data_IF_202385437443
#
_entry.id   IF_202385437443
#
_cell.length_a   1.000
_cell.length_b   1.000
_cell.length_c   1.000
_cell.angle_alpha   90.00
_cell.angle_beta   90.00
_cell.angle_gamma   90.00
#
_symmetry.space_group_name_H-M   'P 1'
#
loop_
_entity.id
_entity.type
_entity.pdbx_description
1 polymer ?
#
# COMPACT_ATOMS: atom_id res chain seq x y z
N UNK A 1 41.69 -41.38 25.47
CA UNK A 1 42.39 -40.22 26.59
C UNK A 1 41.73 -38.90 25.83
N UNK A 2 40.56 -37.99 26.78
CA UNK A 2 41.05 -37.60 27.93
C UNK A 2 42.02 -36.50 27.89
N UNK A 3 41.34 -35.08 27.97
CA UNK A 3 41.96 -33.97 28.92
C UNK A 3 40.97 -33.46 28.89
N UNK A 4 40.33 -32.62 29.96
CA UNK A 4 39.49 -31.68 30.98
C UNK A 4 39.74 -30.13 30.93
N UNK A 5 38.71 -29.20 30.72
CA UNK A 5 38.48 -28.40 31.63
C UNK A 5 40.05 -27.41 32.15
N UNK A 6 39.65 -26.15 32.67
CA UNK A 6 38.77 -25.70 33.37
C UNK A 6 37.86 -23.96 32.76
N UNK A 7 36.64 -24.44 33.29
CA UNK A 7 35.97 -22.72 33.29
C UNK A 7 36.29 -21.41 34.54
N UNK A 8 36.39 -20.39 34.06
CA UNK A 8 36.21 -19.50 34.98
C UNK A 8 34.91 -18.38 35.03
N UNK A 9 34.60 -18.43 36.32
CA UNK A 9 33.66 -17.59 37.19
C UNK A 9 34.16 -16.06 37.11
N UNK A 10 33.31 -14.88 36.63
CA UNK A 10 33.03 -13.51 36.73
C UNK A 10 32.27 -13.10 37.60
N UNK A 11 32.82 -12.58 38.98
CA UNK A 11 31.64 -12.26 40.38
C UNK A 11 31.13 -10.94 40.00
N UNK A 12 30.18 -11.34 40.54
CA UNK A 12 29.18 -10.31 40.74
C UNK A 12 29.82 -8.88 41.82
N UNK A 13 29.66 -7.71 41.24
CA UNK A 13 30.30 -6.44 41.81
C UNK A 13 28.59 -5.90 42.56
N UNK A 14 28.54 -5.77 43.63
CA UNK A 14 27.70 -5.29 44.34
C UNK A 14 27.91 -3.36 44.42
N UNK A 15 26.99 -2.46 43.85
CA UNK A 15 27.21 -0.91 44.29
C UNK A 15 26.15 -0.82 45.61
N UNK A 16 26.01 0.03 46.27
CA UNK A 16 25.40 0.07 47.53
C UNK A 16 25.23 2.03 47.35
N UNK A 17 24.67 2.36 48.49
CA UNK A 17 23.78 3.77 48.33
C UNK A 17 24.58 4.76 48.98
N UNK A 18 24.54 6.07 48.61
CA UNK A 18 25.44 7.37 48.96
C UNK A 18 24.10 8.10 49.43
N UNK A 19 24.65 8.70 50.40
CA UNK A 19 23.70 9.40 51.74
C UNK A 19 23.94 11.23 51.41
N UNK A 20 22.75 11.79 51.72
CA UNK A 20 22.88 12.85 51.76
C UNK A 20 23.60 13.63 52.57
N UNK A 21 24.70 14.80 52.13
CA UNK A 21 24.65 15.60 53.42
C UNK A 21 24.29 16.93 52.84
N UNK A 22 23.49 17.73 53.92
CA UNK A 22 23.34 19.37 53.66
C UNK A 22 24.80 20.42 54.13
N UNK A 23 25.23 21.26 53.91
CA UNK A 23 25.43 22.72 54.65
C UNK A 23 25.53 23.59 53.86
N UNK A 24 25.01 24.63 54.43
CA UNK A 24 25.00 26.00 55.22
C UNK A 24 26.06 26.85 54.49
N UNK A 25 25.23 28.16 54.15
CA UNK A 25 25.54 29.27 54.41
C UNK A 25 26.93 29.57 54.36
N UNK A 26 26.94 31.21 53.99
CA UNK A 26 27.72 32.21 54.64
C UNK A 26 27.27 33.51 53.63
N UNK A 27 27.35 34.64 53.95
CA UNK A 27 26.69 35.40 53.46
C UNK A 27 27.56 36.84 53.49
N UNK A 28 27.14 37.59 52.28
CA UNK A 28 27.34 39.08 52.29
C UNK A 28 28.89 39.54 51.60
N UNK A 29 28.42 40.64 50.95
CA UNK A 29 27.67 41.87 50.87
C UNK A 29 27.35 42.74 49.91
N UNK A 30 26.45 43.42 50.16
CA UNK A 30 25.54 44.62 48.47
C UNK A 30 26.92 45.20 47.97
N UNK A 31 26.56 45.69 46.88
CA UNK A 31 26.65 46.55 46.23
C UNK A 31 25.42 47.15 45.10
N UNK A 32 25.07 47.87 45.51
CA UNK A 32 23.88 49.09 44.81
C UNK A 32 24.26 49.07 43.00
N UNK A 33 23.94 49.05 42.31
CA UNK A 33 23.74 50.09 41.06
C UNK A 33 22.19 49.74 40.44
N UNK A 34 21.78 50.97 40.91
CA UNK A 34 20.31 51.32 39.96
C UNK A 34 20.28 50.83 38.85
N UNK A 35 19.49 50.04 38.08
CA UNK A 35 19.15 49.75 36.80
C UNK A 35 17.41 50.04 36.42
N UNK A 36 16.71 50.40 35.99
CA UNK A 36 15.30 50.65 35.64
C UNK A 36 15.00 49.41 34.87
N UNK A 37 13.39 49.06 35.75
CA UNK A 37 13.42 47.81 34.89
C UNK A 37 12.47 48.72 33.68
N UNK A 38 12.36 48.37 32.47
CA UNK A 38 11.45 48.75 31.18
C UNK A 38 9.93 48.34 31.48
N UNK A 39 8.98 49.36 31.51
CA UNK A 39 7.62 49.28 31.66
C UNK A 39 6.57 48.71 31.21
N UNK A 40 6.61 46.82 32.08
CA UNK A 40 5.56 46.07 31.06
C UNK A 40 4.99 46.74 30.45
N UNK A 41 4.58 46.47 29.39
CA UNK A 41 3.73 46.42 28.34
C UNK A 41 2.06 45.69 29.06
N UNK A 42 1.18 46.72 28.72
CA UNK A 42 0.01 46.24 29.42
C UNK A 42 -0.11 45.08 28.64
N UNK A 43 -0.94 43.87 29.31
CA UNK A 43 -1.68 42.57 28.85
C UNK A 43 -2.67 43.63 27.74
N UNK A 44 -2.10 42.75 26.29
CA UNK A 44 -3.33 43.17 25.16
C UNK A 44 -4.80 42.88 25.24
N UNK A 45 -5.58 44.05 25.37
CA UNK A 45 -6.97 43.62 25.29
C UNK A 45 -8.07 42.77 24.89
N UNK A 46 -8.59 41.76 25.59
CA UNK A 46 -9.28 40.53 25.11
C UNK A 46 -10.20 41.02 24.16
N UNK A 47 -10.31 42.06 23.20
CA UNK A 47 -10.69 43.02 22.07
C UNK A 47 -10.52 42.45 20.95
N UNK A 48 -8.98 42.06 20.74
CA UNK A 48 -8.42 42.14 19.48
C UNK A 48 -8.58 40.62 18.93
N UNK A 49 -9.75 39.81 19.70
CA UNK A 49 -10.04 38.39 19.25
C UNK A 49 -11.26 38.56 18.51
N UNK A 50 -12.36 39.51 18.03
CA UNK A 50 -13.31 39.98 17.63
C UNK A 50 -13.08 40.05 15.97
N UNK A 51 -13.05 39.53 15.06
CA UNK A 51 -12.97 39.67 13.75
C UNK A 51 -14.10 40.77 13.20
N UNK A 52 -13.71 42.31 12.70
CA UNK A 52 -13.71 42.88 12.28
C UNK A 52 -15.48 42.60 11.83
N UNK A 53 -16.55 42.73 12.14
CA UNK A 53 -18.16 42.84 11.69
C UNK A 53 -18.19 43.23 10.30
N UNK A 54 -16.97 44.23 9.60
CA UNK A 54 -17.30 45.02 8.00
C UNK A 54 -16.39 43.80 7.25
N UNK A 55 -16.00 42.66 7.91
CA UNK A 55 -15.07 41.55 7.43
C UNK A 55 -15.77 40.30 7.10
N UNK A 56 -16.84 39.45 7.93
CA UNK A 56 -17.80 39.02 7.56
C UNK A 56 -18.61 39.49 6.55
N UNK A 57 -18.39 38.65 5.32
CA UNK A 57 -19.14 38.36 4.40
C UNK A 57 -20.36 37.34 4.50
N UNK A 58 -21.56 37.83 4.41
CA UNK A 58 -22.79 36.54 4.28
C UNK A 58 -23.08 35.40 3.38
N UNK A 59 -22.50 34.51 3.43
CA UNK A 59 -22.29 33.23 2.10
C UNK A 59 -23.95 32.43 2.69
N UNK A 60 -24.85 32.25 1.96
CA UNK A 60 -25.48 31.19 2.21
C UNK A 60 -24.69 29.50 2.02
N UNK A 61 -25.62 29.16 3.05
CA UNK A 61 -24.94 27.64 3.48
C UNK A 61 -25.08 26.95 2.38
N UNK A 62 -25.44 26.50 1.16
CA UNK A 62 -25.95 25.90 0.32
C UNK A 62 -25.20 26.05 -0.53
N UNK A 63 -24.85 27.55 -1.14
CA UNK A 63 -23.44 28.04 -1.98
C UNK A 63 -21.96 27.81 -1.74
N UNK A 64 -21.99 27.50 0.03
CA UNK A 64 -20.99 27.32 0.43
C UNK A 64 -20.15 25.93 0.54
N UNK A 65 -21.15 24.89 1.12
CA UNK A 65 -21.30 23.25 0.63
C UNK A 65 -20.98 22.89 -0.57
N UNK A 66 -21.50 23.80 -1.71
CA UNK A 66 -21.36 23.18 -3.01
C UNK A 66 -20.39 23.10 -3.71
N UNK A 67 -19.66 24.57 -2.99
CA UNK A 67 -18.64 24.91 -3.64
C UNK A 67 -17.28 23.85 -3.22
N UNK A 68 -17.73 24.19 -1.61
CA UNK A 68 -16.48 23.18 -0.91
C UNK A 68 -16.91 21.37 -1.09
N UNK A 69 -17.55 21.06 -1.43
CA UNK A 69 -17.77 19.89 -2.14
C UNK A 69 -17.12 19.87 -3.04
N UNK A 70 -17.36 20.44 -4.08
CA UNK A 70 -16.65 20.40 -5.68
C UNK A 70 -15.32 20.56 -5.29
N UNK A 71 -15.02 21.26 -4.49
CA UNK A 71 -13.11 21.59 -4.44
C UNK A 71 -13.23 20.26 -3.65
N UNK A 72 -13.25 19.72 -2.66
CA UNK A 72 -12.87 18.40 -1.92
C UNK A 72 -13.08 17.33 -3.01
N UNK A 73 -14.12 17.29 -3.81
CA UNK A 73 -13.52 16.31 -4.74
C UNK A 73 -13.05 16.31 -5.88
N UNK A 74 -12.61 17.83 -6.23
CA UNK A 74 -11.97 17.96 -6.94
C UNK A 74 -10.01 17.45 -7.06
N UNK A 75 -9.81 18.03 -5.25
CA UNK A 75 -8.85 17.30 -4.83
C UNK A 75 -8.80 16.03 -4.33
N UNK A 76 -9.62 15.50 -4.38
CA UNK A 76 -9.66 13.52 -4.15
C UNK A 76 -9.43 13.33 -5.64
N UNK A 77 -9.73 13.53 -6.58
CA UNK A 77 -9.95 12.87 -7.50
C UNK A 77 -8.54 13.35 -8.30
N UNK A 78 -7.79 14.47 -8.24
CA UNK A 78 -6.88 15.29 -8.94
C UNK A 78 -5.39 14.86 -8.06
N UNK A 79 -5.52 14.57 -6.85
CA UNK A 79 -4.57 14.89 -6.22
C UNK A 79 -3.99 13.71 -4.88
N UNK A 80 -5.04 12.54 -5.20
CA UNK A 80 -4.74 11.98 -3.93
C UNK A 80 -5.64 9.95 -4.43
N UNK A 81 -6.76 10.34 -5.64
CA UNK A 81 -6.99 8.61 -5.91
C UNK A 81 -6.57 7.73 -6.63
N UNK A 82 -6.47 8.91 -7.79
CA UNK A 82 -6.36 8.52 -9.18
C UNK A 82 -5.11 8.23 -9.71
N UNK A 83 -4.07 7.30 -10.49
CA UNK A 83 -2.78 7.29 -10.83
C UNK A 83 -2.54 8.21 -12.18
N UNK A 84 -1.60 8.47 -12.15
CA UNK A 84 -1.18 9.39 -13.49
C UNK A 84 -0.89 8.11 -14.30
N UNK A 85 -1.53 8.58 -16.06
CA UNK A 85 -1.32 7.62 -16.64
C UNK A 85 0.30 7.25 -17.72
N UNK A 86 1.04 8.24 -16.90
CA UNK A 86 2.41 8.25 -17.22
C UNK A 86 3.09 7.28 -16.86
N UNK A 87 3.31 7.50 -15.53
CA UNK A 87 3.85 6.88 -14.30
C UNK A 87 3.46 5.88 -13.52
N UNK A 88 1.86 5.47 -13.35
CA UNK A 88 0.95 4.64 -12.71
C UNK A 88 0.62 4.92 -11.53
N UNK A 89 1.35 6.04 -10.62
CA UNK A 89 1.41 6.58 -10.03
C UNK A 89 0.38 7.33 -8.95
N UNK A 90 0.00 7.16 -8.05
CA UNK A 90 -0.73 8.13 -6.66
C UNK A 90 0.34 9.14 -6.57
N UNK A 91 -0.24 10.22 -6.31
CA UNK A 91 0.89 11.50 -5.68
C UNK A 91 1.58 10.81 -4.69
N UNK A 92 1.28 10.22 -3.47
CA UNK A 92 1.63 9.63 -2.50
C UNK A 92 3.12 8.78 -2.69
N UNK A 93 2.59 7.48 -3.24
CA UNK A 93 3.29 6.94 -4.19
C UNK A 93 4.68 7.44 -4.47
N UNK A 94 4.68 8.61 -5.61
CA UNK A 94 5.38 9.40 -6.20
C UNK A 94 6.36 10.62 -5.07
N UNK A 95 5.84 10.50 -4.09
CA UNK A 95 6.37 11.88 -3.19
C UNK A 95 7.04 10.53 -2.15
N UNK A 96 6.81 9.81 -1.68
CA UNK A 96 7.79 8.70 -1.36
C UNK A 96 8.78 7.98 -1.97
N UNK A 97 8.61 7.60 -3.19
CA UNK A 97 9.90 7.38 -4.21
C UNK A 97 10.86 8.28 -4.26
N UNK A 98 10.38 9.80 -4.64
CA UNK A 98 10.82 10.54 -5.07
C UNK A 98 11.67 11.21 -3.74
N UNK A 99 11.28 11.18 -2.41
CA UNK A 99 12.13 11.44 -0.89
C UNK A 99 13.10 10.71 -0.97
N UNK A 100 12.73 8.89 -1.08
CA UNK A 100 14.09 8.00 -1.04
C UNK A 100 14.97 8.01 -1.71
N UNK A 101 14.87 8.66 -3.23
CA UNK A 101 15.88 9.12 -3.91
C UNK A 101 16.91 10.54 -3.73
N UNK A 102 15.79 11.41 -3.17
CA UNK A 102 16.59 12.73 -2.65
C UNK A 102 17.83 12.24 -1.71
N UNK A 103 17.12 11.41 -0.65
CA UNK A 103 17.91 11.03 0.50
C UNK A 103 18.98 9.91 0.09
N UNK A 104 18.92 9.21 -0.73
CA UNK A 104 19.33 8.63 -1.44
C UNK A 104 19.93 6.75 -0.65
N UNK A 105 18.20 6.65 -0.46
CA UNK A 105 17.99 5.18 0.10
C UNK A 105 17.76 4.28 -1.02
N UNK A 106 18.54 3.99 -2.25
CA UNK A 106 18.94 3.58 -3.23
C UNK A 106 19.37 2.19 -3.09
N UNK A 107 19.03 0.97 -3.99
CA UNK A 107 19.22 -0.35 -3.81
C UNK A 107 20.66 -0.69 -2.93
N UNK A 108 21.85 0.24 -3.57
CA UNK A 108 23.30 -0.12 -3.08
C UNK A 108 23.49 0.18 -1.86
N UNK A 109 22.50 1.13 -0.99
CA UNK A 109 22.78 1.38 0.48
C UNK A 109 21.81 0.44 1.27
N UNK A 110 22.54 0.92 2.62
CA UNK A 110 21.42 -0.08 3.90
C UNK A 110 20.25 0.49 4.46
N UNK A 111 19.37 -0.28 4.56
CA UNK A 111 18.14 0.15 5.16
C UNK A 111 17.90 1.29 5.94
N UNK A 112 16.72 1.40 6.05
CA UNK A 112 16.67 2.68 6.52
C UNK A 112 15.27 2.73 7.23
N UNK A 113 15.23 2.99 8.70
CA UNK A 113 13.86 2.96 9.34
C UNK A 113 12.68 3.16 8.46
N UNK A 114 11.52 2.77 7.97
CA UNK A 114 10.32 3.33 7.65
C UNK A 114 10.25 4.44 8.47
N UNK A 115 9.81 4.78 9.45
CA UNK A 115 9.62 5.63 10.50
C UNK A 115 10.50 6.85 10.17
N UNK A 116 11.70 7.05 9.54
CA UNK A 116 12.37 8.26 9.31
C UNK A 116 11.56 8.50 7.53
N UNK A 117 11.53 7.32 6.81
CA UNK A 117 11.58 7.75 5.44
C UNK A 117 9.81 8.03 5.45
N UNK A 118 8.93 8.32 6.16
CA UNK A 118 7.35 8.56 6.50
C UNK A 118 7.87 10.01 7.26
N UNK A 119 8.69 10.21 8.07
CA UNK A 119 8.73 11.88 8.58
C UNK A 119 9.45 12.50 7.72
N UNK A 120 10.02 12.17 7.14
CA UNK A 120 10.97 13.25 5.99
C UNK A 120 9.48 13.44 4.84
N UNK A 121 9.20 12.28 4.26
CA UNK A 121 7.96 12.75 3.30
C UNK A 121 6.88 13.39 3.59
N UNK A 122 6.52 13.38 4.91
CA UNK A 122 5.80 14.04 5.49
C UNK A 122 5.94 15.54 5.57
N UNK A 123 7.33 15.49 6.10
CA UNK A 123 7.25 17.39 6.43
C UNK A 123 7.91 18.00 5.21
N UNK A 124 8.11 17.54 3.90
CA UNK A 124 8.27 17.80 2.86
C UNK A 124 7.89 17.79 1.15
N UNK A 125 6.93 16.98 1.49
CA UNK A 125 6.30 16.59 0.25
C UNK A 125 4.61 16.65 0.37
N UNK A 126 4.55 15.59 1.62
CA UNK A 126 3.02 15.02 1.45
C UNK A 126 2.42 15.49 3.25
N UNK A 127 1.86 16.79 3.19
CA UNK A 127 1.04 17.14 4.61
C UNK A 127 -0.41 16.47 5.05
N UNK A 128 -0.22 15.02 5.38
CA UNK A 128 -0.80 13.95 5.36
C UNK A 128 -0.42 13.40 6.85
N UNK A 129 -1.22 12.26 7.33
CA UNK A 129 -1.19 11.72 8.39
C UNK A 129 0.17 10.25 8.18
N UNK A 130 1.19 10.40 8.97
CA UNK A 130 2.28 9.96 8.84
C UNK A 130 1.43 7.95 8.63
N UNK A 131 0.52 8.00 9.58
CA UNK A 131 0.21 6.39 8.69
C UNK A 131 -0.42 5.87 7.56
N UNK A 132 -1.06 6.84 6.74
CA UNK A 132 -1.59 7.12 5.59
C UNK A 132 0.11 6.84 4.58
N UNK A 133 1.09 7.68 5.26
CA UNK A 133 2.39 7.74 4.34
C UNK A 133 2.83 6.26 4.26
N UNK A 134 3.14 5.20 5.83
CA UNK A 134 3.31 4.05 5.88
C UNK A 134 2.84 3.01 5.47
N UNK A 135 1.37 3.09 5.41
CA UNK A 135 0.41 2.26 4.69
C UNK A 135 0.77 2.14 3.03
N UNK A 136 1.04 3.74 2.33
CA UNK A 136 1.63 3.61 1.23
C UNK A 136 2.86 2.98 0.99
N UNK A 137 3.41 3.24 1.98
CA UNK A 137 4.91 2.58 1.71
C UNK A 137 4.95 1.23 1.76
N UNK A 138 4.68 0.38 2.80
CA UNK A 138 3.98 -0.61 2.86
C UNK A 138 3.43 -1.60 1.38
N UNK A 139 2.35 -0.82 1.42
CA UNK A 139 1.95 -1.49 0.24
C UNK A 139 3.02 -1.92 -1.75
N UNK A 140 3.54 -0.92 -1.77
CA UNK A 140 4.84 -0.90 -2.46
C UNK A 140 5.92 -2.18 -2.32
N UNK A 141 5.82 -2.24 -1.19
CA UNK A 141 6.58 -3.30 -0.66
C UNK A 141 6.43 -4.83 -1.06
N UNK A 142 4.85 -5.08 -0.54
CA UNK A 142 4.61 -6.01 -0.52
C UNK A 142 4.42 -7.24 -2.01
N UNK A 143 4.92 -8.64 -1.76
CA UNK A 143 4.76 -8.99 -3.04
C UNK A 143 3.36 -9.92 -3.30
N UNK A 144 2.10 -9.83 -2.73
CA UNK A 144 1.14 -9.93 -2.20
C UNK A 144 0.16 -8.63 -2.83
N UNK A 145 0.51 -7.63 -2.79
CA UNK A 145 -0.20 -6.49 -2.56
C UNK A 145 0.58 -6.34 -4.03
N UNK A 146 1.64 -5.76 -4.95
CA UNK A 146 1.90 -5.39 -6.16
C UNK A 146 2.40 -6.06 -6.59
N UNK A 147 2.39 -6.96 -7.81
CA UNK A 147 2.89 -7.72 -8.80
C UNK A 147 4.71 -7.66 -8.76
N UNK A 148 4.65 -6.36 -9.46
CA UNK A 148 6.41 -6.10 -9.14
C UNK A 148 6.41 -4.68 -7.94
N UNK A 149 6.82 -5.05 -6.64
CA UNK A 149 7.49 -4.58 -5.84
C UNK A 149 8.18 -3.26 -5.80
N UNK A 150 8.34 -1.77 -5.25
CA UNK A 150 8.86 -0.91 -5.89
C UNK A 150 9.84 -0.85 -4.88
N UNK A 151 9.72 -1.00 -3.32
CA UNK A 151 10.30 -0.68 -2.56
C UNK A 151 11.24 -2.70 -1.77
N UNK A 152 12.28 -2.12 -1.34
CA UNK A 152 12.86 -3.58 -0.55
C UNK A 152 12.52 -3.38 0.89
N UNK A 153 12.56 -4.65 1.15
CA UNK A 153 12.12 -4.46 2.83
C UNK A 153 12.85 -5.50 3.65
N UNK A 154 12.97 -5.04 4.91
CA UNK A 154 13.57 -5.81 5.95
C UNK A 154 12.58 -5.61 7.47
N UNK A 155 12.22 -6.68 7.93
CA UNK A 155 11.17 -7.18 9.02
C UNK A 155 9.90 -7.33 8.46
N UNK A 156 8.88 -7.47 9.20
CA UNK A 156 7.28 -8.21 9.03
C UNK A 156 6.73 -6.96 8.53
N UNK A 157 6.63 -6.95 7.38
CA UNK A 157 5.74 -6.26 5.91
C UNK A 157 3.63 -6.47 6.24
N UNK A 158 3.90 -7.30 7.38
CA UNK A 158 2.62 -8.45 6.79
C UNK A 158 2.11 -9.12 6.32
N UNK A 159 0.90 -9.84 6.06
CA UNK A 159 0.34 -10.99 4.98
C UNK A 159 -0.98 -10.43 4.28
N UNK A 160 -1.28 -11.00 3.82
CA UNK A 160 -2.99 -10.93 3.23
C UNK A 160 -3.90 -10.78 4.69
N UNK A 161 -3.71 -11.84 5.87
CA UNK A 161 -4.71 -11.81 6.46
C UNK A 161 -4.25 -10.76 8.05
N UNK A 162 -2.58 -10.12 8.10
CA UNK A 162 -2.50 -9.44 9.10
C UNK A 162 -2.13 -8.37 8.43
N UNK A 163 -1.90 -7.58 9.42
CA UNK A 163 -0.88 -6.13 9.11
C UNK A 163 0.31 -6.30 9.52
N UNK A 164 1.73 -4.89 8.82
CA UNK A 164 2.98 -5.58 9.21
C UNK A 164 2.96 -4.29 10.38
N UNK A 165 4.13 -4.88 11.11
CA UNK A 165 4.47 -4.66 12.73
C UNK A 165 4.84 -2.33 12.17
N UNK A 166 4.70 -1.90 13.33
CA UNK A 166 4.89 -0.75 13.31
C UNK A 166 6.43 -0.02 12.79
N UNK A 167 6.11 1.24 12.02
CA UNK A 167 6.80 1.90 11.15
C UNK A 167 8.54 1.81 11.82
N UNK A 168 8.47 1.86 13.26
CA UNK A 168 10.09 1.95 14.17
C UNK A 168 10.89 0.39 14.14
N UNK A 169 9.73 -0.32 13.61
CA UNK A 169 10.40 -1.88 13.73
C UNK A 169 11.15 -2.13 11.89
N UNK A 170 10.47 -1.72 11.19
CA UNK A 170 10.43 -1.69 9.40
C UNK A 170 11.52 -1.34 8.90
N UNK A 171 12.28 -1.54 8.26
CA UNK A 171 12.99 -0.80 7.60
C UNK A 171 12.77 -1.27 5.85
N UNK A 172 13.44 -0.19 5.36
CA UNK A 172 12.84 -0.06 3.68
C UNK A 172 14.31 0.48 2.60
N UNK A 173 14.25 0.29 1.57
CA UNK A 173 15.13 1.24 0.64
C UNK A 173 14.18 0.92 -0.50
N UNK A 174 14.67 1.92 -1.98
CA UNK A 174 13.98 1.47 -3.55
C UNK A 174 14.44 0.25 -3.47
N UNK A 175 13.70 -0.54 -4.29
CA UNK A 175 13.57 -1.73 -5.13
C UNK A 175 14.56 -1.19 -6.61
N UNK A 176 15.34 -2.29 -6.85
CA UNK A 176 15.81 -1.82 -9.07
C UNK A 176 15.23 -1.32 -9.57
N UNK A 177 13.86 -1.89 -9.37
CA UNK A 177 12.89 -1.67 -10.53
C UNK A 177 11.96 0.14 -10.50
N UNK A 178 12.44 0.64 -9.26
CA UNK A 178 11.98 1.74 -8.64
C UNK A 178 13.06 2.60 -9.48
N UNK A 179 14.03 2.14 -9.72
CA UNK A 179 15.13 3.04 -9.97
C UNK A 179 14.87 3.54 -12.04
N UNK A 180 14.37 2.40 -12.51
CA UNK A 180 13.90 2.65 -13.48
C UNK A 180 12.57 3.47 -13.94
N UNK A 181 11.77 3.91 -12.89
CA UNK A 181 10.92 5.24 -12.47
C UNK A 181 11.18 6.09 -12.72
N UNK A 182 12.61 6.22 -11.94
CA UNK A 182 13.45 7.58 -11.76
C UNK A 182 14.85 7.96 -13.08
N UNK A 183 14.82 6.92 -14.20
CA UNK A 183 15.59 7.13 -15.07
C UNK A 183 15.70 8.44 -15.61
N UNK A 184 16.63 8.87 -16.03
CA UNK A 184 16.94 9.98 -16.91
C UNK A 184 15.86 11.41 -15.50
N UNK A 185 15.77 11.26 -14.55
CA UNK A 185 14.87 12.44 -14.03
C UNK A 185 16.18 13.39 -13.65
N UNK A 186 17.15 13.24 -13.89
CA UNK A 186 18.37 14.59 -13.84
C UNK A 186 18.47 15.61 -15.15
N UNK A 187 17.88 14.92 -16.27
CA UNK A 187 18.23 15.43 -17.43
C UNK A 187 16.73 16.00 -18.16
N UNK A 188 16.09 16.84 -17.22
CA UNK A 188 15.39 17.87 -17.72
C UNK A 188 14.02 16.96 -18.14
N UNK A 189 13.75 15.65 -18.35
CA UNK A 189 12.65 14.86 -19.06
C UNK A 189 11.07 15.35 -18.38
N UNK A 190 11.06 15.48 -17.46
CA UNK A 190 9.81 16.01 -16.65
C UNK A 190 9.83 17.07 -15.80
N UNK A 191 8.76 17.94 -15.62
CA UNK A 191 8.68 19.29 -14.93
C UNK A 191 8.52 19.15 -13.30
N UNK A 192 9.23 20.07 -12.60
CA UNK A 192 9.16 20.35 -10.89
C UNK A 192 8.10 21.00 -11.20
N UNK A 193 7.43 21.20 -9.78
CA UNK A 193 6.63 22.15 -9.25
C UNK A 193 7.35 21.97 -7.61
N UNK A 194 6.79 23.68 -7.19
CA UNK A 194 6.87 23.78 -6.11
C UNK A 194 6.33 23.02 -5.22
N UNK A 195 6.55 22.43 -3.44
CA UNK A 195 5.58 22.04 -2.83
C UNK A 195 4.86 22.36 -1.90
N UNK A 196 4.01 21.87 -0.91
CA UNK A 196 2.69 22.94 -0.59
C UNK A 196 3.94 23.47 0.33
N UNK A 197 4.39 23.88 0.48
CA UNK A 197 4.85 25.20 1.58
C UNK A 197 6.56 26.02 0.65
N UNK A 198 6.49 25.55 -0.25
CA UNK A 198 7.63 26.38 -1.25
C UNK A 198 8.70 26.43 -0.76
N UNK A 199 8.90 24.99 0.01
CA UNK A 199 10.36 24.99 0.40
C UNK A 199 11.53 23.97 -0.52
N UNK A 200 10.90 23.24 -1.08
CA UNK A 200 11.07 22.23 -2.10
C UNK A 200 10.70 21.97 -3.62
N UNK A 201 11.23 21.13 -4.30
CA UNK A 201 10.66 20.66 -5.76
C UNK A 201 10.41 19.32 -5.56
N UNK A 202 9.44 19.22 -6.44
CA UNK A 202 8.35 18.24 -6.46
C UNK A 202 8.04 17.61 -8.04
N UNK A 203 8.72 16.32 -8.50
CA UNK A 203 8.36 15.84 -9.90
C UNK A 203 6.63 15.82 -10.42
N UNK A 204 6.03 16.30 -11.27
CA UNK A 204 4.50 15.89 -11.72
C UNK A 204 4.23 14.51 -11.62
N UNK A 205 5.54 13.96 -11.95
CA UNK A 205 5.35 12.82 -13.31
C UNK A 205 6.64 12.25 -13.10
N UNK A 206 7.27 11.14 -12.85
CA UNK A 206 8.38 9.83 -12.98
C UNK A 206 8.57 9.93 -14.67
N UNK A 207 10.03 9.84 -14.79
CA UNK A 207 10.11 10.07 -16.77
C UNK A 207 9.55 8.25 -17.18
N UNK A 208 9.42 7.28 -15.84
CA UNK A 208 8.93 5.76 -16.52
C UNK A 208 9.22 5.12 -17.20
N UNK A 209 10.24 4.15 -17.04
CA UNK A 209 10.81 3.66 -18.42
C UNK A 209 10.03 2.20 -19.10
N UNK A 210 9.41 2.09 -17.96
CA UNK A 210 8.20 1.10 -18.28
C UNK A 210 6.32 1.09 -18.16
N UNK A 211 5.82 0.58 -18.71
CA UNK A 211 4.33 1.30 -18.37
C UNK A 211 4.09 0.42 -17.23
N UNK A 212 4.44 1.31 -15.99
CA UNK A 212 4.26 0.42 -14.67
C UNK A 212 2.55 0.64 -14.07
N UNK A 213 1.96 1.61 -14.77
CA UNK A 213 0.13 1.17 -15.06
C UNK A 213 -0.37 0.23 -15.28
N UNK A 214 0.40 -0.62 -16.08
CA UNK A 214 -0.45 -1.67 -16.61
C UNK A 214 0.46 -3.12 -15.84
N UNK A 215 1.74 -2.80 -15.46
CA UNK A 215 2.11 -3.52 -14.84
C UNK A 215 2.10 -3.99 -13.67
N UNK A 216 1.76 -2.87 -12.58
CA UNK A 216 1.23 -2.97 -11.42
C UNK A 216 -0.37 -2.82 -10.76
N UNK A 217 -0.71 -1.95 -11.70
CA UNK A 217 -2.45 -1.53 -11.80
C UNK A 217 -2.28 -0.77 -10.67
N UNK A 218 -3.33 -0.33 -10.26
CA UNK A 218 -4.13 0.73 -9.75
C UNK A 218 -5.38 0.38 -8.90
N UNK A 219 -5.35 0.70 -8.03
CA UNK A 219 -6.80 0.59 -7.50
C UNK A 219 -7.03 1.76 -6.12
N UNK A 220 -8.61 2.67 -6.70
CA UNK A 220 -8.65 3.77 -5.61
C UNK A 220 -9.97 4.06 -5.77
N UNK A 221 -10.47 4.65 -4.94
CA UNK A 221 -12.00 5.08 -4.59
C UNK A 221 -11.87 6.64 -4.74
N UNK A 222 -12.56 7.80 -5.53
CA UNK A 222 -12.60 9.17 -5.48
C UNK A 222 -14.21 9.04 -5.37
N UNK A 223 -14.35 10.55 -5.37
CA UNK A 223 -16.01 11.06 -5.44
C UNK A 223 -16.09 10.64 -6.46
N UNK A 224 -17.57 10.21 -6.83
CA UNK A 224 -18.34 9.93 -7.81
C UNK A 224 -17.57 8.79 -9.08
N UNK A 225 -16.28 8.20 -8.54
CA UNK A 225 -15.53 7.79 -9.54
C UNK A 225 -14.81 6.57 -8.70
N UNK A 226 -14.10 5.73 -9.20
CA UNK A 226 -13.59 4.63 -8.99
C UNK A 226 -11.99 4.21 -9.68
N UNK A 227 -11.29 3.81 -9.64
CA UNK A 227 -10.57 3.29 -10.29
C UNK A 227 -9.88 1.88 -9.94
N UNK A 228 -9.88 0.65 -11.14
CA UNK A 228 -9.95 -0.34 -10.53
C UNK A 228 -8.96 -1.51 -12.08
N UNK A 229 -7.59 -0.96 -11.66
CA UNK A 229 -6.86 -1.17 -13.06
C UNK A 229 -5.75 -2.44 -12.45
N UNK A 230 -5.69 -4.20 -13.19
CA UNK A 230 -5.40 -5.03 -12.92
C UNK A 230 -3.60 -4.98 -13.52
N UNK A 231 -3.22 -5.84 -12.50
CA UNK A 231 -1.43 -6.04 -12.99
C UNK A 231 -1.44 -7.20 -13.58
N UNK A 232 -0.68 -6.99 -14.75
CA UNK A 232 -0.13 -8.07 -15.97
C UNK A 232 1.10 -8.08 -15.76
N UNK A 233 1.78 -9.16 -16.37
CA UNK A 233 3.08 -9.55 -16.84
C UNK A 233 4.09 -8.63 -17.36
N UNK A 234 4.97 -8.22 -17.12
CA UNK A 234 6.09 -7.22 -17.18
C UNK A 234 6.30 -7.68 -18.64
N UNK A 235 6.67 -9.28 -19.13
CA UNK A 235 7.09 -9.28 -20.59
C UNK A 235 6.31 -9.24 -21.51
N UNK A 236 4.30 -9.70 -20.97
CA UNK A 236 3.89 -9.39 -21.81
C UNK A 236 3.47 -8.05 -22.25
N UNK A 237 3.66 -6.76 -21.42
CA UNK A 237 3.63 -5.39 -21.39
C UNK A 237 4.39 -5.17 -22.11
N UNK A 238 5.93 -5.30 -22.16
CA UNK A 238 7.18 -4.46 -22.56
C UNK A 238 7.23 -5.32 -23.96
N UNK A 239 6.47 -6.69 -24.53
CA UNK A 239 6.28 -6.97 -25.96
C UNK A 239 5.37 -6.21 -26.61
N UNK A 240 4.70 -6.01 -25.67
CA UNK A 240 3.20 -5.25 -26.50
C UNK A 240 3.53 -3.81 -26.78
N UNK A 241 4.26 -3.53 -25.75
CA UNK A 241 4.94 -2.06 -25.96
C UNK A 241 5.75 -1.85 -27.40
N UNK A 242 6.61 -2.69 -27.44
CA UNK A 242 7.32 -2.55 -28.58
C UNK A 242 6.67 -2.80 -29.70
N UNK A 243 5.85 -3.65 -29.55
CA UNK A 243 5.22 -3.93 -31.02
C UNK A 243 4.33 -2.80 -31.48
N UNK A 244 3.93 -1.66 -30.76
CA UNK A 244 2.97 -0.97 -30.45
C UNK A 244 3.86 0.47 -31.23
N UNK A 245 5.12 0.40 -30.51
CA UNK A 245 6.25 1.55 -31.10
C UNK A 245 6.44 1.20 -32.48
N UNK A 246 7.08 -0.02 -32.81
CA UNK A 246 7.33 -0.86 -34.35
C UNK A 246 5.78 -0.20 -35.13
N UNK A 247 5.01 -0.67 -34.72
CA UNK A 247 3.10 -0.43 -35.19
C UNK A 247 2.01 0.41 -34.83
N UNK A 248 2.52 2.54 -34.73
CA UNK A 248 1.70 2.83 -34.12
C UNK A 248 0.18 2.49 -34.30
N UNK A 249 -0.58 2.14 -35.24
CA UNK A 249 -1.67 1.45 -36.16
C UNK A 249 -2.27 0.51 -35.63
N UNK A 250 -1.55 0.13 -34.71
CA UNK A 250 -2.02 -1.88 -34.16
C UNK A 250 -3.11 -1.40 -33.08
N UNK A 251 -4.23 -2.69 -33.86
CA UNK A 251 -5.01 -2.54 -32.86
C UNK A 251 -5.37 -3.03 -31.52
N UNK A 252 -6.72 -2.83 -30.74
CA UNK A 252 -6.21 -3.41 -29.39
C UNK A 252 -6.28 -4.74 -29.50
N UNK A 253 -7.01 -5.48 -30.46
CA UNK A 253 -7.03 -6.90 -30.97
C UNK A 253 -5.16 -7.35 -31.33
N UNK A 254 -4.64 -6.68 -31.86
CA UNK A 254 -2.87 -6.88 -32.19
C UNK A 254 -2.65 -7.13 -30.63
N UNK A 255 -2.34 -6.41 -29.67
CA UNK A 255 -2.01 -5.40 -28.71
C UNK A 255 -2.45 -7.22 -27.40
N UNK A 256 -3.63 -7.34 -27.63
CA UNK A 256 -4.21 -8.82 -27.03
C UNK A 256 -3.31 -9.77 -27.60
N UNK A 257 -2.73 -10.04 -28.65
CA UNK A 257 -1.74 -11.22 -29.03
C UNK A 257 -0.67 -11.19 -27.53
N UNK A 258 -0.02 -10.30 -27.42
CA UNK A 258 0.94 -10.32 -26.17
C UNK A 258 0.50 -9.99 -24.82
N UNK A 259 -0.25 -9.48 -24.54
CA UNK A 259 -0.69 -9.38 -23.42
C UNK A 259 -2.68 -10.19 -23.09
N UNK A 260 -2.27 -11.38 -22.94
CA UNK A 260 -3.60 -12.49 -22.80
C UNK A 260 -4.34 -12.09 -21.70
N UNK A 261 -3.90 -11.43 -20.44
CA UNK A 261 -4.51 -11.53 -19.53
C UNK A 261 -4.14 -10.70 -18.01
N UNK A 262 -4.94 -10.45 -17.09
CA UNK A 262 -4.44 -9.80 -15.66
C UNK A 262 -3.15 -11.16 -15.00
N UNK A 263 -2.15 -10.69 -14.59
CA UNK A 263 -0.64 -11.25 -14.05
C UNK A 263 -1.29 -11.54 -12.15
N UNK A 264 -2.05 -11.62 -11.64
CA UNK A 264 -2.07 -11.31 -10.32
C UNK A 264 -1.20 -12.05 -9.39
N UNK A 265 -0.57 -11.77 -8.58
CA UNK A 265 0.87 -11.82 -7.14
C UNK A 265 0.29 -12.56 -6.53
N UNK A 266 -1.11 -13.22 -6.24
CA UNK A 266 -1.59 -14.33 -5.73
C UNK A 266 -1.67 -15.49 -6.30
N UNK A 267 -1.53 -15.82 -7.38
CA UNK A 267 -2.13 -16.71 -8.22
C UNK A 267 -3.42 -17.18 -9.16
N UNK A 268 -4.00 -17.84 -8.65
CA UNK A 268 -5.03 -18.06 -8.68
C UNK A 268 -5.29 -19.00 -10.54
N UNK A 269 -6.91 -18.72 -11.03
CA UNK A 269 -7.43 -19.34 -12.05
C UNK A 269 -7.80 -18.10 -12.75
N UNK A 270 -7.74 -17.85 -13.79
CA UNK A 270 -8.98 -16.92 -14.58
C UNK A 270 -9.98 -17.49 -14.67
N UNK A 271 -11.59 -17.60 -14.98
CA UNK A 271 -12.12 -18.27 -15.62
C UNK A 271 -13.20 -17.48 -16.55
N UNK A 272 -12.76 -17.92 -18.35
CA UNK A 272 -13.38 -17.17 -18.79
C UNK A 272 -12.15 -16.23 -19.94
N UNK A 273 -12.51 -15.79 -21.10
CA UNK A 273 -12.06 -14.57 -21.73
C UNK A 273 -12.54 -13.54 -21.93
N UNK A 274 -14.12 -13.27 -21.77
CA UNK A 274 -14.85 -12.66 -21.79
C UNK A 274 -15.00 -11.38 -20.83
N UNK A 275 -14.63 -11.12 -19.67
CA UNK A 275 -14.28 -10.08 -19.06
C UNK A 275 -13.05 -9.30 -19.36
N UNK A 276 -12.01 -10.26 -19.88
CA UNK A 276 -10.60 -9.88 -20.03
C UNK A 276 -10.77 -8.82 -21.43
N UNK A 277 -11.45 -9.58 -22.37
CA UNK A 277 -11.81 -8.81 -23.86
C UNK A 277 -12.62 -7.29 -23.36
N UNK A 278 -13.44 -7.88 -22.75
CA UNK A 278 -14.68 -6.24 -22.63
C UNK A 278 -13.78 -5.25 -21.47
N UNK A 279 -13.06 -5.72 -20.93
CA UNK A 279 -12.16 -4.30 -19.83
C UNK A 279 -11.07 -4.04 -20.70
N UNK A 280 -9.97 -4.91 -21.81
CA UNK A 280 -9.30 -4.40 -23.00
C UNK A 280 -9.88 -3.53 -23.89
N UNK A 281 -10.86 -3.83 -24.32
CA UNK A 281 -11.91 -3.16 -25.50
C UNK A 281 -12.37 -1.43 -24.79
N UNK A 282 -13.03 -1.69 -23.51
CA UNK A 282 -13.88 -0.79 -23.30
C UNK A 282 -13.49 -0.10 -21.85
N UNK A 283 -12.11 -0.37 -21.14
CA UNK A 283 -11.81 -0.08 -19.92
C UNK A 283 -12.90 -0.70 -18.85
N UNK A 284 -14.42 -1.03 -19.17
CA UNK A 284 -14.65 -1.82 -18.48
C UNK A 284 -14.78 -3.28 -18.36
N UNK A 285 -15.09 -4.16 -17.50
CA UNK A 285 -14.82 -5.80 -17.23
C UNK A 285 -15.12 -6.15 -15.84
N UNK A 286 -15.55 -7.36 -16.04
CA UNK A 286 -15.78 -8.45 -14.72
C UNK A 286 -14.64 -9.46 -14.70
N UNK A 287 -14.06 -9.56 -14.03
CA UNK A 287 -12.67 -11.09 -14.39
C UNK A 287 -13.12 -11.81 -13.16
N UNK A 288 -13.59 -12.96 -13.45
CA UNK A 288 -13.69 -14.08 -12.79
C UNK A 288 -12.17 -14.94 -12.10
N UNK A 289 -12.27 -14.76 -10.94
CA UNK A 289 -10.90 -15.50 -9.98
C UNK A 289 -11.52 -16.81 -9.22
N UNK A 290 -10.49 -17.57 -9.22
CA UNK A 290 -10.56 -19.30 -8.66
C UNK A 290 -9.28 -19.42 -8.11
N UNK A 291 -9.82 -19.70 -7.03
CA UNK A 291 -8.59 -20.55 -5.94
C UNK A 291 -8.30 -21.76 -6.78
N UNK A 292 -6.86 -21.79 -6.57
CA UNK A 292 -6.15 -23.06 -6.96
C UNK A 292 -6.65 -24.23 -5.93
N UNK A 293 -7.10 -25.33 -6.43
CA UNK A 293 -7.82 -26.29 -5.17
C UNK A 293 -7.41 -27.82 -6.16
N UNK A 294 -6.61 -28.64 -5.16
CA UNK A 294 -6.71 -29.97 -5.27
C UNK A 294 -7.50 -31.02 -4.43
N UNK A 295 -8.12 -32.19 -4.83
CA UNK A 295 -8.73 -33.29 -4.36
C UNK A 295 -7.76 -34.38 -4.00
N UNK A 296 -7.85 -34.68 -2.89
CA UNK A 296 -6.33 -35.63 -2.35
C UNK A 296 -6.82 -36.44 -1.22
N UNK A 297 -6.75 -37.34 -0.94
CA UNK A 297 -7.03 -38.80 -0.05
C UNK A 297 -6.08 -38.15 1.43
N UNK A 298 -6.45 -37.70 2.33
CA UNK A 298 -6.24 -37.42 3.79
C UNK A 298 -6.05 -38.89 4.30
N UNK A 299 -5.90 -38.55 5.97
CA UNK A 299 -5.49 -39.66 6.79
C UNK A 299 -6.95 -40.63 6.61
N UNK A 300 -7.00 -41.66 6.96
CA UNK A 300 -7.87 -42.95 7.27
C UNK A 300 -8.92 -42.90 6.20
N UNK A 301 -8.32 -42.51 4.48
CA UNK A 301 -9.56 -42.65 3.60
C UNK A 301 -10.43 -41.69 3.70
N UNK A 302 -10.45 -40.79 4.26
CA UNK A 302 -11.37 -39.33 4.19
C UNK A 302 -10.28 -38.43 3.34
N UNK A 303 -11.46 -37.79 2.00
CA UNK A 303 -11.05 -36.93 1.19
C UNK A 303 -11.00 -35.59 2.03
N UNK A 304 -9.59 -34.66 1.28
CA UNK A 304 -9.43 -33.62 1.82
C UNK A 304 -9.89 -32.67 0.48
N UNK A 305 -10.10 -31.32 0.57
CA UNK A 305 -9.62 -30.36 0.00
C UNK A 305 -8.71 -29.50 0.56
N UNK A 306 -7.52 -29.10 -0.76
CA UNK A 306 -6.32 -28.54 -0.19
C UNK A 306 -6.40 -27.15 -1.38
N UNK A 307 -6.32 -25.54 -0.98
CA UNK A 307 -6.01 -24.71 -1.52
C UNK A 307 -5.11 -24.56 -1.46
N UNK A 308 -4.20 -24.46 -2.68
CA UNK A 308 -2.63 -23.54 -2.65
C UNK A 308 -2.48 -22.71 -2.92
N UNK A 309 -3.33 -21.22 -3.62
CA UNK A 309 -3.65 -20.38 -4.48
C UNK A 309 -5.10 -19.82 -3.70
N UNK A 310 -4.93 -18.23 -4.10
CA UNK A 310 -6.05 -17.92 -3.56
C UNK A 310 -6.33 -16.55 -3.88
N UNK A 311 -7.53 -16.41 -4.91
CA UNK A 311 -8.25 -14.89 -5.52
C UNK A 311 -7.69 -13.78 -5.26
N UNK A 312 -7.06 -12.78 -5.83
CA UNK A 312 -6.42 -11.62 -5.46
C UNK A 312 -6.85 -11.08 -4.48
N UNK A 313 -6.36 -10.38 -3.28
CA UNK A 313 -7.09 -9.79 -2.31
C UNK A 313 -8.09 -10.48 -1.38
N UNK A 314 -7.94 -11.71 -1.32
CA UNK A 314 -8.55 -12.87 -0.59
C UNK A 314 -7.90 -13.27 0.72
N UNK A 315 -8.42 -13.39 2.25
CA UNK A 315 -7.78 -13.79 2.86
C UNK A 315 -8.31 -14.78 3.35
N UNK A 316 -7.12 -15.47 3.87
CA UNK A 316 -7.08 -17.05 3.61
C UNK A 316 -7.96 -17.69 5.04
N UNK A 317 -7.67 -16.32 6.32
CA UNK A 317 -8.60 -16.71 7.76
C UNK A 317 -10.18 -16.36 7.76
N UNK A 318 -9.71 -15.14 7.37
CA UNK A 318 -11.85 -14.77 6.67
C UNK A 318 -12.39 -15.91 5.54
N UNK A 319 -11.69 -16.55 4.55
CA UNK A 319 -12.41 -17.95 4.06
C UNK A 319 -12.78 -19.08 5.17
N UNK A 320 -11.61 -19.27 5.74
CA UNK A 320 -12.05 -20.26 6.86
C UNK A 320 -13.02 -20.17 7.87
N UNK A 321 -12.99 -18.84 8.54
CA UNK A 321 -14.30 -18.73 9.28
C UNK A 321 -15.63 -18.83 8.50
N UNK A 322 -15.59 -18.24 7.16
CA UNK A 322 -17.05 -18.15 6.67
C UNK A 322 -17.49 -19.61 6.06
N UNK A 323 -16.43 -20.57 5.45
CA UNK A 323 -16.28 -21.86 5.75
C UNK A 323 -17.28 -22.42 7.26
N UNK A 324 -16.43 -22.30 8.50
CA UNK A 324 -17.15 -22.81 9.30
C UNK A 324 -18.61 -21.75 9.68
N UNK A 325 -18.64 -20.20 9.70
CA UNK A 325 -20.22 -20.27 9.44
C UNK A 325 -21.20 -20.71 8.97
N UNK A 326 -20.24 -21.45 7.87
CA UNK A 326 -21.68 -21.73 6.80
C UNK A 326 -21.55 -23.38 7.17
N UNK A 327 -20.86 -23.94 7.41
CA UNK A 327 -21.27 -25.29 7.98
C UNK A 327 -22.08 -25.28 9.66
N UNK A 328 -21.71 -24.31 10.50
CA UNK A 328 -22.52 -24.24 11.67
C UNK A 328 -23.95 -23.76 11.31
N UNK A 329 -24.58 -23.17 10.13
CA UNK A 329 -25.32 -22.68 9.95
C UNK A 329 -26.48 -23.69 9.08
N UNK A 330 -25.97 -24.76 9.08
CA UNK A 330 -26.27 -26.08 8.35
C UNK A 330 -26.70 -25.70 6.54
N UNK A 331 -26.07 -24.28 5.94
CA UNK A 331 -26.05 -24.02 4.52
C UNK A 331 -24.87 -24.84 3.73
N UNK A 332 -23.81 -25.33 4.30
CA UNK A 332 -22.72 -25.92 3.78
C UNK A 332 -22.49 -27.25 4.38
N UNK A 333 -23.17 -28.59 4.00
CA UNK A 333 -23.06 -29.62 4.87
C UNK A 333 -21.66 -30.37 3.93
N UNK A 334 -21.34 -31.54 4.33
CA UNK A 334 -19.98 -32.85 4.53
C UNK A 334 -18.85 -32.09 4.47
N UNK A 335 -18.44 -31.13 4.91
CA UNK A 335 -17.35 -30.40 5.28
C UNK A 335 -17.08 -31.25 7.14
N UNK A 336 -16.16 -31.86 7.79
CA UNK A 336 -15.53 -32.22 8.80
C UNK A 336 -14.36 -31.59 9.71
N UNK A 337 -14.22 -30.80 8.86
CA UNK A 337 -12.86 -29.72 9.85
C UNK A 337 -12.08 -28.80 8.74
N UNK A 338 -11.48 -27.61 9.20
CA UNK A 338 -11.45 -26.86 8.53
C UNK A 338 -10.02 -25.87 8.98
N UNK A 339 -8.49 -26.74 8.51
CA UNK A 339 -7.81 -26.13 8.86
C UNK A 339 -6.16 -24.97 8.06
N UNK A 340 -6.62 -24.03 8.22
CA UNK A 340 -5.15 -23.07 7.81
C UNK A 340 -3.64 -23.16 8.29
N UNK A 341 -3.00 -23.62 7.46
CA UNK A 341 -1.64 -24.47 7.71
C UNK A 341 -0.94 -23.51 6.67
N UNK A 342 -1.01 -22.42 6.65
CA UNK A 342 -0.66 -21.33 5.78
C UNK A 342 0.39 -20.66 6.29
N UNK A 343 1.80 -20.66 5.85
CA UNK A 343 2.83 -20.05 6.08
C UNK A 343 4.08 -19.68 5.14
N UNK A 344 5.08 -19.06 5.87
CA UNK A 344 6.11 -18.23 4.88
C UNK A 344 5.50 -17.62 3.71
N UNK A 345 4.31 -17.23 3.95
CA UNK A 345 3.28 -16.94 2.18
C UNK A 345 3.10 -17.73 1.30
N UNK A 346 2.95 -18.76 1.88
CA UNK A 346 2.35 -20.25 0.86
C UNK A 346 0.96 -20.31 1.98
N UNK A 347 0.06 -20.70 0.96
CA UNK A 347 -0.93 -20.74 1.19
C UNK A 347 -1.11 -22.15 1.25
N UNK A 348 -2.02 -22.74 2.29
CA UNK A 348 -2.07 -23.95 2.27
C UNK A 348 -3.23 -24.27 3.08
N UNK A 349 -5.06 -23.82 2.81
CA UNK A 349 -6.24 -24.55 3.42
C UNK A 349 -6.39 -25.55 3.38
N UNK A 350 -6.62 -26.41 4.64
CA UNK A 350 -6.95 -28.00 4.26
C UNK A 350 -8.40 -28.13 4.60
N UNK A 351 -9.35 -28.50 3.67
CA UNK A 351 -10.73 -28.36 4.36
C UNK A 351 -10.76 -30.46 4.28
N UNK A 352 -11.18 -30.68 5.48
CA UNK A 352 -11.58 -32.31 5.45
C UNK A 352 -12.60 -32.21 5.39
N UNK A 353 -13.12 -33.71 4.53
CA UNK A 353 -14.45 -33.73 4.07
C UNK A 353 -14.48 -35.13 5.13
N UNK A 354 -16.03 -35.27 5.33
CA UNK A 354 -17.29 -36.11 5.98
C UNK A 354 -16.60 -37.27 4.92
N UNK A 355 -16.81 -38.38 5.32
CA UNK A 355 -16.83 -40.24 4.42
C UNK A 355 -17.33 -39.90 3.50
N UNK A 356 -18.89 -39.13 4.14
CA UNK A 356 -20.39 -39.75 2.89
C UNK A 356 -19.96 -39.21 1.89
N UNK A 357 -19.24 -37.66 2.05
CA UNK A 357 -19.24 -36.62 1.00
C UNK A 357 -18.98 -36.26 -0.46
N UNK A 358 -19.60 -36.13 -1.12
CA UNK A 358 -18.84 -35.66 -2.51
C UNK A 358 -18.36 -35.00 -2.78
N UNK A 359 -17.13 -34.94 -2.22
CA UNK A 359 -16.05 -33.45 -2.61
C UNK A 359 -16.07 -32.47 -4.11
N UNK A 360 -16.74 -33.05 -5.09
CA UNK A 360 -16.88 -32.29 -6.34
C UNK A 360 -18.24 -31.29 -5.67
N UNK A 361 -19.20 -32.37 -5.12
CA UNK A 361 -20.20 -30.99 -4.64
C UNK A 361 -19.94 -29.78 -3.51
N UNK A 362 -19.01 -30.33 -2.71
CA UNK A 362 -18.85 -29.45 -1.66
C UNK A 362 -18.02 -28.55 -2.06
N UNK A 363 -16.57 -28.97 -3.21
CA UNK A 363 -16.01 -28.10 -3.73
C UNK A 363 -17.13 -26.62 -4.59
N UNK A 364 -17.74 -27.72 -5.20
CA UNK A 364 -18.84 -25.99 -6.18
C UNK A 364 -19.39 -25.07 -5.40
N UNK A 365 -19.95 -25.62 -4.27
CA UNK A 365 -20.98 -25.40 -3.44
C UNK A 365 -19.56 -24.08 -2.51
N UNK A 366 -18.70 -24.32 -2.07
CA UNK A 366 -17.24 -23.51 -1.59
C UNK A 366 -17.38 -22.59 -2.32
N UNK A 367 -17.21 -22.43 -4.07
CA UNK A 367 -17.23 -21.44 -4.95
C UNK A 367 -18.05 -20.75 -4.88
N UNK A 368 -19.23 -21.35 -5.23
CA UNK A 368 -20.63 -20.13 -4.89
C UNK A 368 -20.80 -19.77 -3.45
N UNK A 369 -20.40 -19.87 -2.37
CA UNK A 369 -20.79 -19.49 -0.94
C UNK A 369 -19.59 -19.04 -0.62
N UNK A 370 -18.30 -18.94 -1.04
CA UNK A 370 -17.09 -17.93 -0.58
C UNK A 370 -15.83 -17.66 -1.35
N UNK A 371 -15.20 -16.97 -0.53
CA UNK A 371 -14.51 -15.94 -1.51
C UNK A 371 -13.41 -16.93 -2.42
N UNK A 372 -13.46 -18.64 -2.27
CA UNK A 372 -12.62 -18.96 -2.95
C UNK A 372 -12.69 -18.88 -4.52
N UNK A 373 -14.32 -18.13 -4.74
CA UNK A 373 -14.34 -17.59 -5.99
C UNK A 373 -14.60 -16.10 -5.82
N UNK A 374 -14.22 -15.14 -6.65
CA UNK A 374 -14.73 -14.11 -6.76
C UNK A 374 -14.44 -13.04 -8.32
N UNK A 375 -15.13 -12.15 -7.89
CA UNK A 375 -14.89 -11.33 -9.46
C UNK A 375 -13.97 -10.02 -9.07
N UNK A 376 -13.22 -9.60 -10.13
CA UNK A 376 -11.97 -8.67 -9.66
C UNK A 376 -13.00 -7.57 -11.12
N UNK A 377 -13.58 -6.77 -10.48
CA UNK A 377 -14.66 -5.03 -11.31
C UNK A 377 -13.06 -4.52 -11.91
N UNK A 378 -13.12 -4.57 -13.27
CA UNK A 378 -12.19 -3.73 -14.28
C UNK A 378 -12.80 -2.53 -14.67
N UNK A 379 -12.14 -1.41 -14.19
CA UNK A 379 -12.56 0.03 -14.15
C UNK A 379 -11.10 0.58 -14.60
N UNK A 380 -10.66 0.89 -15.72
CA UNK A 380 -9.14 1.28 -16.39
C UNK A 380 -9.34 2.89 -16.51
N UNK A 381 -9.53 3.39 -14.97
CA UNK A 381 -9.72 5.10 -14.41
C UNK A 381 -8.21 5.72 -14.50
N UNK A 382 -7.79 6.64 -15.44
CA UNK A 382 -6.45 6.90 -14.95
C UNK A 382 -6.27 8.44 -15.02
N UNK A 383 -5.41 9.24 -14.40
CA UNK A 383 -5.57 10.87 -15.09
C UNK A 383 -4.35 10.87 -16.13
N UNK A 384 -4.94 11.66 -17.15
CA UNK A 384 -4.55 11.85 -18.67
C UNK A 384 -4.48 13.64 -18.93
N UNK A 385 -3.11 13.80 -18.54
CA UNK A 385 -2.92 15.48 -18.39
C UNK A 385 -3.92 16.03 -17.37
N UNK A 386 -4.16 15.59 -16.18
CA UNK A 386 -4.77 16.12 -15.06
C UNK A 386 -6.48 15.49 -15.15
N UNK A 387 -6.98 15.06 -16.24
CA UNK A 387 -8.13 14.72 -16.88
C UNK A 387 -8.12 13.59 -16.35
N UNK A 388 -9.24 12.46 -15.67
CA UNK A 388 -9.79 11.50 -15.26
C UNK A 388 -10.59 11.00 -16.61
N UNK A 389 -10.06 9.79 -17.50
CA UNK A 389 -10.13 9.42 -18.11
C UNK A 389 -10.37 7.64 -18.55
N UNK A 390 -11.80 6.98 -18.75
CA UNK A 390 -11.55 5.54 -19.05
C UNK A 390 -10.99 5.12 -20.15
N UNK A 391 -9.62 4.31 -20.05
CA UNK A 391 -8.90 3.87 -21.21
C UNK A 391 -9.08 2.88 -21.56
N UNK A 392 -8.68 2.32 -22.65
CA UNK A 392 -8.78 0.80 -23.22
C UNK A 392 -7.39 0.69 -22.87
N UNK A 393 -7.09 -0.75 -23.52
CA UNK A 393 -5.29 -1.50 -23.15
C UNK A 393 -4.61 -0.43 -24.40
#
# INVERSE_FOLDING_TARGET
MASKKPAKKAAAKKLAPRSDKSASSKSAPAAETASGTPPRKPPAKQDDLFVNPDSVQPVQLQDEMERSFLDYAMSVIMSRALPDVRDGLKPVHRRIIWDMDQQGFRPDRPFVKCARVTGDTMARYHPHGDGAIYDALVRMAQPFSLRHPLIDFHGNYGSPDFGPAASRYTESRLHPLAMQLLADIDEDTVDLIATYDGTAEEPIVLPARFPNLLVNGSQGIAVGMATSIPPHNLGEVVDATLHLIDNPEASIGDLMKFVKGPDFPTGGLILGRDGIKDAYQTGRGSIKMRAKVSIEEGKRGQMIIVVTELPYQASCSAIASRIQELVDGGDLDGIADVNDNSSGGQTNLIITLKRDANSNVVMNNLFKLTQLQTSFPVNMVALVHGVPRTLNL
#
